data_IF_667183184797
#
_entry.id   IF_667183184797
#
_cell.length_a   1.000
_cell.length_b   1.000
_cell.length_c   1.000
_cell.angle_alpha   90.00
_cell.angle_beta   90.00
_cell.angle_gamma   90.00
#
_symmetry.space_group_name_H-M   'P 1'
#
loop_
_entity.id
_entity.type
_entity.pdbx_description
1 polymer ?
#
# COMPACT_ATOMS: atom_id res chain seq x y z
N UNK A 1 9.46 11.81 -12.64
CA UNK A 1 9.29 10.26 -13.72
C UNK A 1 8.36 9.64 -12.72
N UNK A 2 7.60 8.62 -13.46
CA UNK A 2 6.45 7.85 -12.72
C UNK A 2 7.54 7.03 -11.69
N UNK A 3 7.77 7.16 -10.66
CA UNK A 3 7.79 5.50 -9.75
C UNK A 3 7.24 4.34 -9.31
N UNK A 4 7.21 3.38 -9.28
CA UNK A 4 6.77 2.48 -8.77
C UNK A 4 7.10 1.70 -7.64
N UNK A 5 6.17 2.16 -6.75
CA UNK A 5 6.35 1.40 -5.15
C UNK A 5 6.34 -0.27 -4.90
N UNK A 6 6.71 -0.67 -4.20
CA UNK A 6 6.26 -2.50 -3.23
C UNK A 6 6.11 -2.34 -2.27
N UNK A 7 4.84 -2.47 -1.85
CA UNK A 7 4.91 -3.04 -0.30
C UNK A 7 4.85 -4.47 -0.06
N UNK A 8 5.91 -4.88 0.29
CA UNK A 8 6.72 -6.16 -0.06
C UNK A 8 7.05 -6.66 1.63
N UNK A 9 6.54 -7.61 2.18
CA UNK A 9 7.28 -8.21 2.98
C UNK A 9 8.59 -8.62 2.38
N UNK A 10 9.93 -8.66 2.80
CA UNK A 10 11.04 -9.35 2.71
C UNK A 10 10.86 -10.54 3.82
N UNK A 11 9.65 -11.22 3.29
CA UNK A 11 9.85 -12.76 4.06
C UNK A 11 10.17 -13.34 3.75
N UNK A 12 10.23 -14.00 2.39
CA UNK A 12 11.21 -14.47 1.77
C UNK A 12 12.39 -15.14 1.85
N UNK A 13 13.24 -14.42 2.24
CA UNK A 13 14.52 -13.80 2.41
C UNK A 13 14.99 -13.66 3.82
N UNK A 14 14.13 -13.18 4.71
CA UNK A 14 14.63 -13.16 6.29
C UNK A 14 13.77 -14.14 6.93
N UNK A 15 12.72 -14.52 6.87
CA UNK A 15 12.48 -15.85 7.46
C UNK A 15 11.79 -16.95 6.27
N UNK A 16 13.03 -17.48 6.65
CA UNK A 16 12.42 -18.77 5.07
C UNK A 16 11.58 -19.79 5.56
N UNK A 17 10.62 -19.23 6.65
CA UNK A 17 9.13 -19.90 7.06
C UNK A 17 8.21 -18.46 7.56
N UNK A 18 7.44 -18.05 6.29
CA UNK A 18 6.22 -17.46 6.26
C UNK A 18 5.31 -18.48 7.13
N UNK A 19 5.02 -19.45 7.49
CA UNK A 19 4.62 -20.01 8.38
C UNK A 19 4.47 -20.00 10.05
N UNK A 20 5.72 -19.42 10.61
CA UNK A 20 6.21 -18.70 12.12
C UNK A 20 4.89 -17.65 12.34
N UNK A 21 4.54 -17.04 11.45
CA UNK A 21 3.60 -15.68 11.50
C UNK A 21 2.32 -16.10 11.97
N UNK A 22 2.22 -15.86 13.39
CA UNK A 22 0.65 -15.79 13.90
C UNK A 22 -0.54 -15.13 12.54
N UNK A 23 -1.36 -15.57 12.68
CA UNK A 23 -2.46 -14.61 12.22
C UNK A 23 -2.40 -12.47 12.50
N UNK A 24 -2.41 -13.05 13.39
CA UNK A 24 -2.10 -11.70 14.16
C UNK A 24 -0.94 -10.92 13.40
N UNK A 25 0.22 -11.61 13.12
CA UNK A 25 1.23 -10.86 12.81
C UNK A 25 1.28 -10.58 11.71
N UNK A 26 1.00 -11.60 11.31
CA UNK A 26 1.04 -11.22 9.46
C UNK A 26 -0.08 -10.02 9.03
N UNK A 27 -1.02 -9.93 9.74
CA UNK A 27 -2.09 -8.76 10.14
C UNK A 27 -1.54 -7.55 10.18
N UNK A 28 -0.02 -7.43 10.89
CA UNK A 28 0.38 -6.74 11.79
C UNK A 28 1.32 -5.90 10.15
N UNK A 29 2.10 -7.01 10.06
CA UNK A 29 3.69 -6.97 8.64
C UNK A 29 2.23 -6.23 7.52
N UNK A 30 1.12 -6.73 7.10
CA UNK A 30 0.78 -6.23 5.73
C UNK A 30 -0.09 -4.99 6.15
N UNK A 31 -0.39 -4.51 7.58
CA UNK A 31 -0.68 -3.20 8.10
C UNK A 31 0.11 -2.12 7.98
N UNK A 32 1.63 -2.68 8.34
CA UNK A 32 2.78 -1.42 8.23
C UNK A 32 3.21 -1.23 6.84
N UNK A 33 2.77 -1.85 5.89
CA UNK A 33 3.28 -1.34 4.49
C UNK A 33 2.74 -0.18 3.97
N UNK A 34 1.10 -0.29 4.73
CA UNK A 34 0.60 1.17 3.88
C UNK A 34 1.00 2.36 4.32
N UNK A 35 2.23 2.39 5.46
CA UNK A 35 3.12 3.48 5.36
C UNK A 35 3.44 4.20 4.36
N UNK A 36 4.15 3.45 3.00
CA UNK A 36 4.50 3.86 1.70
C UNK A 36 3.83 4.94 1.65
N UNK A 37 2.21 5.05 1.89
CA UNK A 37 1.85 5.71 0.71
C UNK A 37 2.15 7.27 1.08
N UNK A 38 3.17 8.03 2.61
CA UNK A 38 3.74 8.87 2.26
C UNK A 38 4.72 9.08 1.70
N UNK A 39 5.36 8.38 0.93
CA UNK A 39 6.75 8.29 -0.04
C UNK A 39 5.96 8.74 -1.25
N UNK A 40 4.98 8.44 -1.73
CA UNK A 40 4.50 9.00 -3.10
C UNK A 40 4.15 10.71 -3.35
N UNK A 41 4.95 10.80 -4.49
CA UNK A 41 4.98 12.11 -5.20
C UNK A 41 3.64 11.53 -6.23
N UNK A 42 3.36 12.90 -6.99
CA UNK A 42 2.42 12.78 -8.22
C UNK A 42 2.83 12.25 -9.27
N UNK A 43 1.68 11.49 -9.41
CA UNK A 43 2.20 10.60 -11.05
C UNK A 43 2.78 9.31 -10.65
N UNK A 44 3.34 8.99 -8.81
CA UNK A 44 3.23 7.34 -8.81
C UNK A 44 2.71 6.50 -8.44
N UNK A 45 3.02 5.26 -9.20
CA UNK A 45 2.18 3.92 -8.57
C UNK A 45 2.60 3.27 -7.62
N UNK A 46 1.86 2.35 -6.51
CA UNK A 46 1.81 1.62 -5.23
C UNK A 46 1.08 0.46 -5.49
N UNK A 47 1.90 -0.59 -5.06
CA UNK A 47 1.35 -2.15 -5.26
C UNK A 47 1.36 -2.35 -3.58
N UNK A 48 0.26 -3.14 -3.25
CA UNK A 48 -0.08 -3.59 -1.36
C UNK A 48 -1.10 -4.45 -1.56
N UNK A 49 -0.82 -5.43 -0.63
CA UNK A 49 -1.44 -6.46 -0.27
C UNK A 49 -3.05 -6.39 0.02
N UNK A 50 -2.71 -5.40 0.61
CA UNK A 50 -4.16 -5.23 1.43
C UNK A 50 -5.19 -3.82 0.69
N UNK A 51 -5.73 -3.31 0.75
CA UNK A 51 -6.58 -1.90 0.33
C UNK A 51 -6.29 -0.61 1.31
N UNK A 52 -6.10 -0.18 0.85
CA UNK A 52 -5.92 1.45 1.60
C UNK A 52 -7.25 2.03 1.95
N UNK A 53 -7.80 2.24 3.08
CA UNK A 53 -9.03 3.46 3.13
C UNK A 53 -8.90 4.80 2.66
N UNK A 54 -9.94 5.18 1.76
CA UNK A 54 -9.91 6.76 1.32
C UNK A 54 -9.68 7.43 2.22
N UNK A 55 -10.45 7.72 3.69
CA UNK A 55 -10.37 8.40 4.51
C UNK A 55 -8.36 8.45 5.15
N UNK A 56 -8.09 7.74 4.94
CA UNK A 56 -6.49 7.37 5.19
C UNK A 56 -5.91 8.32 3.81
N UNK A 57 -6.14 7.86 3.04
CA UNK A 57 -5.25 8.63 1.71
C UNK A 57 -5.61 9.98 1.66
N UNK A 58 -7.17 10.61 2.20
CA UNK A 58 -7.39 12.04 2.31
C UNK A 58 -6.46 12.54 3.29
N UNK A 59 -6.05 11.83 4.56
CA UNK A 59 -5.70 12.39 5.52
C UNK A 59 -3.72 12.46 5.22
N UNK A 60 -3.05 11.63 3.93
CA UNK A 60 -1.62 11.72 3.64
C UNK A 60 -1.97 12.83 3.09
N UNK A 61 -2.80 13.07 2.13
CA UNK A 61 -2.60 14.14 0.62
C UNK A 61 -3.10 15.52 1.42
N UNK A 62 -3.52 15.28 2.52
CA UNK A 62 -3.49 16.75 3.49
C UNK A 62 -2.62 17.41 3.85
N UNK A 63 -1.69 16.48 4.53
CA UNK A 63 -0.04 16.31 5.06
C UNK A 63 0.74 16.89 4.08
N UNK A 64 0.67 16.03 2.78
CA UNK A 64 2.11 16.06 1.95
C UNK A 64 1.60 16.94 0.42
N UNK A 65 0.49 17.14 0.83
CA UNK A 65 0.14 18.19 -0.88
C UNK A 65 -0.14 16.86 -2.06
N UNK A 66 -0.50 15.73 -1.93
CA UNK A 66 -0.05 14.56 -2.74
C UNK A 66 -1.13 14.48 -3.71
N UNK A 67 -1.66 14.82 -4.78
CA UNK A 67 -2.63 14.84 -5.68
C UNK A 67 -3.13 13.50 -5.98
N UNK A 68 -4.28 12.87 -5.27
CA UNK A 68 -4.38 11.66 -5.14
C UNK A 68 -5.10 11.51 -6.68
N UNK A 69 -5.54 12.23 -7.49
CA UNK A 69 -5.72 11.97 -8.58
C UNK A 69 -5.01 10.85 -9.81
N UNK A 70 -3.73 11.92 -9.54
CA UNK A 70 -2.65 11.60 -10.28
C UNK A 70 -1.85 10.28 -9.93
N UNK A 71 -2.10 9.49 -8.66
CA UNK A 71 -1.64 8.16 -8.76
C UNK A 71 -2.42 7.28 -8.59
N UNK A 72 -1.47 5.94 -8.79
CA UNK A 72 -1.92 4.54 -8.71
C UNK A 72 -2.09 3.70 -7.51
N UNK A 73 -3.08 3.25 -7.31
CA UNK A 73 -2.82 1.94 -6.27
C UNK A 73 -3.86 0.74 -6.51
N UNK A 74 -2.45 -0.26 -6.37
CA UNK A 74 -3.34 -1.33 -7.03
C UNK A 74 -3.11 -2.44 -5.51
N UNK A 75 -4.32 -3.15 -5.09
CA UNK A 75 -4.02 -4.27 -4.77
C UNK A 75 -4.66 -5.82 -5.44
N UNK A 76 -3.61 -6.84 -5.24
CA UNK A 76 -3.85 -7.73 -5.74
C UNK A 76 -5.14 -8.65 -5.76
N UNK A 77 -5.36 -8.74 -4.35
CA UNK A 77 -6.30 -9.43 -3.66
C UNK A 77 -7.77 -8.79 -3.21
N UNK A 78 -7.53 -7.20 -3.53
CA UNK A 78 -8.56 -6.70 -3.57
C UNK A 78 -9.38 -6.81 -4.18
N UNK A 79 -10.85 -6.76 -4.68
CA UNK A 79 -11.83 -6.46 -6.01
C UNK A 79 -11.07 -4.97 -6.69
N UNK A 80 -10.74 -5.65 -7.77
CA UNK A 80 -10.09 -3.88 -8.62
C UNK A 80 -10.73 -2.74 -8.52
N UNK A 81 -10.61 -1.89 -7.74
CA UNK A 81 -11.28 -0.71 -7.42
C UNK A 81 -11.34 -0.29 -8.51
N UNK A 82 -12.28 0.27 -9.44
CA UNK A 82 -12.22 1.25 -10.50
C UNK A 82 -12.09 2.26 -9.65
N UNK A 83 -11.52 3.51 -10.84
CA UNK A 83 -11.62 5.09 -10.14
C UNK A 83 -12.73 5.31 -9.86
N UNK A 84 -14.08 5.04 -9.96
CA UNK A 84 -15.20 5.81 -9.30
C UNK A 84 -15.65 5.19 -7.94
N UNK A 85 -14.19 4.27 -7.31
CA UNK A 85 -14.70 3.78 -5.93
C UNK A 85 -13.11 4.43 -5.13
N UNK A 86 -12.33 5.10 -5.80
CA UNK A 86 -10.67 5.41 -5.22
C UNK A 86 -11.15 6.90 -4.93
#
# INVERSE_FOLDING_TARGET
>A
MPTLWLGNACAEHMVDRVDLFSEEDRRGLLFTMKRLVWLLRDGDALVLPRPVSRDFLQHVARHTGLDLSSIRLVSPDADLLTQDQL
#
